data_IF_264056299532
#
_entry.id   IF_264056299532
#
_cell.length_a   1.000
_cell.length_b   1.000
_cell.length_c   1.000
_cell.angle_alpha   90.00
_cell.angle_beta   90.00
_cell.angle_gamma   90.00
#
_symmetry.space_group_name_H-M   'P 1'
#
loop_
_entity.id
_entity.type
_entity.pdbx_description
1 polymer ?
#
# COMPACT_ATOMS: atom_id res chain seq x y z
N UNK A 1 14.81 21.42 -7.38
CA UNK A 1 15.05 21.14 -8.74
C UNK A 1 15.69 20.55 -9.94
N UNK A 2 17.08 20.73 -10.11
CA UNK A 2 18.04 20.30 -10.93
C UNK A 2 18.12 18.67 -10.20
N UNK A 3 18.33 18.87 -9.53
CA UNK A 3 18.72 17.75 -8.49
C UNK A 3 17.91 16.68 -8.67
N UNK A 4 16.53 16.11 -9.17
CA UNK A 4 15.11 15.28 -9.40
C UNK A 4 15.39 15.46 -10.69
N UNK A 5 15.71 16.48 -11.25
CA UNK A 5 16.13 15.74 -12.97
C UNK A 5 16.53 14.80 -13.20
N UNK A 6 18.00 15.34 -12.48
CA UNK A 6 19.52 13.99 -12.46
C UNK A 6 19.26 12.93 -12.08
N UNK A 7 18.63 12.78 -11.16
CA UNK A 7 18.00 11.68 -10.65
C UNK A 7 16.56 10.80 -11.56
N UNK A 8 15.72 11.62 -11.92
CA UNK A 8 15.23 11.03 -13.18
C UNK A 8 15.61 10.93 -14.26
N UNK A 9 16.76 11.61 -15.21
CA UNK A 9 17.21 11.25 -15.94
C UNK A 9 18.36 9.93 -15.92
N UNK A 10 18.99 9.74 -14.74
CA UNK A 10 19.41 8.41 -14.23
C UNK A 10 18.92 7.24 -13.52
N UNK A 11 17.28 7.53 -13.28
CA UNK A 11 15.92 6.49 -13.20
C UNK A 11 16.21 5.69 -14.45
N UNK A 12 15.97 6.70 -15.18
CA UNK A 12 15.47 6.55 -17.13
C UNK A 12 16.50 5.44 -17.67
N UNK A 13 17.49 5.56 -17.68
CA UNK A 13 19.18 5.18 -17.68
C UNK A 13 19.27 3.71 -17.11
N UNK A 14 18.82 3.59 -16.00
CA UNK A 14 18.85 2.49 -15.06
C UNK A 14 17.30 1.50 -15.79
N UNK A 15 16.54 2.33 -15.69
CA UNK A 15 15.11 1.46 -16.49
C UNK A 15 15.44 1.15 -17.88
N UNK A 16 15.65 2.07 -18.96
CA UNK A 16 16.07 1.76 -20.13
C UNK A 16 17.15 0.43 -20.07
N UNK A 17 17.89 0.27 -19.23
CA UNK A 17 19.20 -1.16 -19.56
C UNK A 17 18.19 -1.88 -18.95
N UNK A 18 17.07 -2.14 -17.62
CA UNK A 18 16.38 -3.00 -17.59
C UNK A 18 15.20 -3.26 -18.58
N UNK A 19 15.04 -2.49 -19.18
CA UNK A 19 14.04 -3.06 -20.54
C UNK A 19 14.64 -3.93 -21.79
N UNK A 20 15.89 -3.69 -21.87
CA UNK A 20 16.72 -4.11 -22.61
C UNK A 20 17.17 -5.75 -22.03
N UNK A 21 17.42 -5.75 -20.49
CA UNK A 21 16.78 -6.96 -20.45
C UNK A 21 15.71 -7.71 -19.85
N UNK A 22 14.80 -7.68 -19.79
CA UNK A 22 13.68 -8.20 -19.86
C UNK A 22 12.49 -8.13 -20.73
N UNK A 23 13.27 -7.83 -21.85
CA UNK A 23 12.64 -8.78 -23.56
C UNK A 23 11.09 -8.91 -23.53
N UNK A 24 10.21 -8.14 -24.47
CA UNK A 24 9.44 -8.23 -25.04
C UNK A 24 8.01 -7.72 -24.06
N UNK A 25 7.41 -6.66 -24.97
CA UNK A 25 6.30 -6.30 -25.45
C UNK A 25 5.26 -5.85 -23.97
N UNK A 26 4.74 -4.34 -24.15
CA UNK A 26 3.66 -3.81 -24.08
C UNK A 26 3.71 -2.58 -24.45
N UNK A 27 2.80 -1.51 -25.18
CA UNK A 27 3.18 -0.51 -25.24
C UNK A 27 3.56 0.50 -23.88
N UNK A 28 4.68 0.57 -23.52
CA UNK A 28 5.18 1.22 -22.37
C UNK A 28 4.58 2.79 -22.33
N UNK A 29 3.53 3.18 -21.40
CA UNK A 29 3.30 3.95 -21.26
C UNK A 29 4.21 4.87 -20.33
N UNK A 30 4.94 5.71 -20.95
CA UNK A 30 6.11 6.61 -20.40
C UNK A 30 5.84 7.49 -19.33
N UNK A 31 4.67 7.96 -19.16
CA UNK A 31 4.11 8.61 -17.92
C UNK A 31 3.89 7.78 -16.75
N UNK A 32 3.10 6.70 -17.43
CA UNK A 32 3.24 5.57 -15.69
C UNK A 32 4.84 5.54 -15.23
N UNK A 33 5.63 5.17 -16.14
CA UNK A 33 7.04 5.04 -15.84
C UNK A 33 7.89 5.85 -14.50
N UNK A 34 7.80 7.39 -15.52
CA UNK A 34 7.90 8.57 -14.31
C UNK A 34 7.26 9.00 -13.37
N UNK A 35 5.83 8.14 -13.45
CA UNK A 35 5.31 8.11 -12.01
C UNK A 35 5.70 7.70 -10.64
N UNK A 36 5.74 6.74 -11.59
CA UNK A 36 6.32 5.23 -10.41
C UNK A 36 7.77 5.38 -9.86
N UNK A 37 8.60 5.92 -10.63
CA UNK A 37 9.83 6.43 -10.40
C UNK A 37 9.77 7.62 -8.97
N UNK A 38 8.97 8.65 -9.58
CA UNK A 38 9.07 9.75 -8.68
C UNK A 38 8.51 9.53 -7.56
N UNK A 39 7.40 8.27 -7.49
CA UNK A 39 6.32 7.53 -6.21
C UNK A 39 7.78 7.07 -5.40
N UNK A 40 8.78 6.39 -5.89
CA UNK A 40 9.45 5.49 -5.18
C UNK A 40 10.37 5.95 -4.45
N UNK A 41 11.05 7.51 -5.22
CA UNK A 41 11.94 8.23 -4.86
C UNK A 41 11.27 9.14 -3.74
N UNK A 42 10.08 9.66 -4.01
CA UNK A 42 9.02 10.64 -2.71
C UNK A 42 9.02 9.54 -1.65
N UNK A 43 8.72 8.07 -1.73
CA UNK A 43 8.28 7.38 -0.67
C UNK A 43 9.96 6.81 0.02
N UNK A 44 10.75 6.80 -0.75
CA UNK A 44 11.90 6.52 -0.10
C UNK A 44 12.78 7.35 0.55
N UNK A 45 12.18 8.85 0.33
CA UNK A 45 12.93 9.88 0.86
C UNK A 45 12.29 10.33 2.27
N UNK A 46 10.53 9.74 2.61
CA UNK A 46 9.69 10.67 3.33
C UNK A 46 9.73 9.32 4.70
N UNK A 47 10.15 8.33 3.93
CA UNK A 47 10.55 6.75 4.73
C UNK A 47 11.66 7.33 5.33
N UNK A 48 12.79 7.32 4.70
CA UNK A 48 14.38 7.64 5.47
C UNK A 48 14.14 9.01 6.30
N UNK A 49 13.53 10.10 5.82
CA UNK A 49 13.19 11.04 6.80
C UNK A 49 12.28 10.99 8.37
N UNK A 50 11.15 9.64 8.34
CA UNK A 50 10.88 9.44 9.28
C UNK A 50 11.32 8.35 10.03
N UNK A 51 12.63 7.59 9.71
CA UNK A 51 13.28 7.10 9.94
C UNK A 51 14.49 7.78 10.84
N UNK A 52 15.26 8.90 10.41
CA UNK A 52 15.80 9.91 11.09
C UNK A 52 15.50 10.71 12.25
N UNK A 53 14.25 11.29 11.64
CA UNK A 53 13.22 11.93 12.77
C UNK A 53 12.56 11.65 13.67
N UNK A 54 11.87 10.19 13.82
CA UNK A 54 10.93 9.74 14.35
C UNK A 54 11.23 8.91 15.08
N UNK A 55 11.46 7.24 14.64
CA UNK A 55 11.69 6.29 14.82
C UNK A 55 13.35 6.00 15.67
N UNK A 56 14.34 6.58 14.75
CA UNK A 56 15.49 6.40 15.27
C UNK A 56 15.49 6.86 17.09
N UNK A 57 15.48 8.41 17.08
CA UNK A 57 15.23 9.36 18.10
C UNK A 57 14.61 8.26 19.42
N UNK A 58 13.58 7.97 19.25
CA UNK A 58 12.46 7.85 19.93
C UNK A 58 12.85 5.82 20.61
N UNK A 59 13.96 4.89 19.98
CA UNK A 59 13.87 3.80 20.24
C UNK A 59 12.98 3.01 19.71
N UNK A 60 12.27 3.33 18.40
CA UNK A 60 11.07 2.64 17.95
C UNK A 60 11.93 1.95 16.78
N UNK A 61 11.23 0.73 17.05
CA UNK A 61 11.50 -0.71 16.43
C UNK A 61 10.65 -1.19 15.60
N UNK A 62 9.69 -0.55 14.29
CA UNK A 62 8.57 -0.78 13.86
C UNK A 62 9.01 -1.96 12.92
N UNK A 63 9.54 -1.77 12.00
CA UNK A 63 9.60 -3.25 11.12
C UNK A 63 11.27 -2.60 10.16
N UNK A 64 11.26 -4.11 9.40
CA UNK A 64 12.51 -4.59 8.61
C UNK A 64 13.70 -4.49 9.18
N UNK A 65 14.48 -4.10 8.09
CA UNK A 65 16.12 -4.40 8.53
C UNK A 65 16.20 -2.93 9.25
N UNK A 66 15.53 -1.87 8.84
CA UNK A 66 15.17 -0.47 9.49
C UNK A 66 15.51 -0.66 10.93
N UNK A 67 14.55 -1.76 11.54
CA UNK A 67 14.11 -1.31 12.97
C UNK A 67 15.60 -2.50 13.60
N UNK A 68 15.96 -3.64 13.15
CA UNK A 68 17.47 -4.22 13.00
C UNK A 68 18.70 -3.44 13.57
N UNK A 69 18.76 -1.95 12.49
CA UNK A 69 19.59 -1.08 12.30
C UNK A 69 19.76 -0.49 13.33
N UNK A 70 18.54 0.32 14.16
CA UNK A 70 18.69 0.59 15.28
C UNK A 70 18.44 -0.24 16.88
N UNK A 71 18.34 -1.25 16.63
CA UNK A 71 19.05 -2.35 17.52
C UNK A 71 20.86 -2.20 17.74
N UNK A 72 21.11 -2.39 15.99
CA UNK A 72 22.56 -2.76 16.27
C UNK A 72 23.17 -0.87 16.32
N UNK A 73 22.32 0.02 15.61
CA UNK A 73 23.43 1.30 16.95
C UNK A 73 23.17 1.16 18.02
N UNK A 74 22.56 0.86 18.40
CA UNK A 74 22.14 0.61 20.48
C UNK A 74 23.31 0.25 20.60
N UNK A 75 23.14 -1.44 20.42
CA UNK A 75 24.07 -2.20 20.57
C UNK A 75 25.81 -2.03 20.44
N UNK A 76 25.81 -1.26 19.20
CA UNK A 76 27.74 -1.45 18.83
C UNK A 76 27.68 -0.47 18.40
N UNK A 77 26.91 0.67 18.31
CA UNK A 77 27.07 2.02 17.10
C UNK A 77 27.25 2.15 16.23
N UNK A 78 26.54 1.26 15.74
CA UNK A 78 27.21 1.07 14.14
C UNK A 78 25.95 2.30 13.44
N UNK A 79 26.50 2.57 12.26
CA UNK A 79 25.87 3.79 11.64
C UNK A 79 24.27 3.30 10.65
N UNK A 80 23.42 3.42 10.86
CA UNK A 80 22.28 2.74 10.60
C UNK A 80 22.30 2.81 8.71
N UNK A 81 22.72 3.54 8.10
CA UNK A 81 22.60 3.45 6.85
C UNK A 81 23.77 2.65 6.57
N UNK A 82 24.91 2.26 6.72
CA UNK A 82 26.13 1.12 6.40
C UNK A 82 25.65 0.18 6.78
N UNK A 83 25.01 -0.27 8.15
CA UNK A 83 24.19 -1.47 8.13
C UNK A 83 23.53 -1.95 7.25
N UNK A 84 22.54 -1.04 6.84
CA UNK A 84 21.36 -0.80 5.98
C UNK A 84 21.87 -1.41 4.55
N UNK A 85 22.77 -1.12 4.01
CA UNK A 85 23.48 -0.89 2.50
C UNK A 85 24.10 -2.60 3.18
N UNK A 86 24.89 -2.97 3.95
CA UNK A 86 25.63 -4.17 3.60
C UNK A 86 24.49 -4.95 3.67
N UNK A 87 23.48 -5.26 4.80
CA UNK A 87 22.79 -6.00 5.11
C UNK A 87 21.48 -6.21 4.00
N UNK A 88 21.31 -5.22 3.20
CA UNK A 88 20.38 -5.35 2.18
C UNK A 88 21.37 -6.00 0.80
N UNK A 89 22.55 -5.81 0.57
CA UNK A 89 23.31 -6.58 -0.25
C UNK A 89 23.30 -7.87 0.10
N UNK A 90 23.34 -8.32 1.40
CA UNK A 90 23.34 -9.71 1.64
C UNK A 90 21.69 -10.23 1.61
N UNK A 91 20.82 -9.39 1.25
CA UNK A 91 19.85 -9.91 1.37
C UNK A 91 19.22 -10.19 0.06
N UNK A 92 20.00 -9.46 -0.99
CA UNK A 92 19.47 -9.13 -2.56
C UNK A 92 20.22 -10.49 -2.99
N UNK A 93 21.75 -11.40 -2.35
CA UNK A 93 21.78 -12.59 -2.78
C UNK A 93 20.95 -13.32 -2.55
N UNK A 94 20.52 -13.27 -1.37
CA UNK A 94 19.60 -14.53 -0.50
C UNK A 94 18.18 -14.20 -1.77
N UNK A 95 17.46 -13.58 -1.87
CA UNK A 95 16.58 -13.03 -2.92
C UNK A 95 16.56 -13.88 -4.18
N UNK A 96 18.00 -13.66 -4.96
CA UNK A 96 18.74 -13.88 -6.32
C UNK A 96 18.27 -15.73 -6.07
N UNK A 97 19.22 -16.00 -4.59
CA UNK A 97 18.95 -17.20 -4.88
C UNK A 97 17.53 -18.61 -4.78
N UNK A 98 16.98 -17.75 -3.98
CA UNK A 98 15.57 -18.62 -3.80
C UNK A 98 14.38 -17.83 -4.30
N UNK A 99 14.40 -16.67 -5.12
CA UNK A 99 13.44 -16.21 -6.02
C UNK A 99 13.34 -15.59 -7.00
N UNK A 100 14.86 -15.91 -7.11
CA UNK A 100 15.21 -15.75 -8.76
C UNK A 100 15.39 -14.24 -9.28
N UNK A 101 16.22 -14.35 -10.44
CA UNK A 101 16.89 -12.85 -11.16
C UNK A 101 15.31 -12.08 -11.24
N UNK A 102 14.42 -12.64 -11.44
CA UNK A 102 13.18 -11.83 -12.48
C UNK A 102 12.83 -11.01 -10.50
N UNK A 103 12.82 -11.52 -9.75
CA UNK A 103 12.16 -10.90 -8.53
C UNK A 103 13.20 -9.86 -7.84
N UNK A 104 14.43 -10.72 -7.98
CA UNK A 104 15.43 -9.67 -7.40
C UNK A 104 15.52 -8.30 -8.11
N UNK A 105 15.85 -8.41 -9.39
CA UNK A 105 15.65 -6.98 -10.36
C UNK A 105 15.21 -5.77 -9.91
N UNK A 106 13.71 -6.28 -9.14
CA UNK A 106 12.63 -5.14 -8.88
C UNK A 106 12.78 -5.06 -7.72
N UNK A 107 13.62 -5.52 -6.44
CA UNK A 107 14.10 -5.10 -5.29
C UNK A 107 15.27 -4.58 -5.27
N UNK A 108 16.29 -4.46 -6.87
CA UNK A 108 17.75 -3.67 -6.38
C UNK A 108 17.60 -2.60 -6.48
N UNK A 109 16.67 -1.90 -6.78
CA UNK A 109 16.22 -0.19 -6.81
C UNK A 109 16.41 0.23 -5.60
N UNK A 110 15.17 -0.13 -4.79
CA UNK A 110 14.48 0.29 -3.41
C UNK A 110 15.96 -0.30 -2.32
N UNK A 111 16.58 -1.33 -2.51
CA UNK A 111 17.68 -1.98 -1.68
C UNK A 111 18.61 -1.15 -1.50
N UNK A 112 18.76 -0.67 -2.61
CA UNK A 112 20.20 0.57 -2.53
C UNK A 112 19.72 1.97 -2.26
N UNK A 113 18.86 2.05 -2.96
CA UNK A 113 18.48 3.89 -2.56
C UNK A 113 18.07 4.01 -1.05
N UNK A 114 17.64 3.01 -0.75
CA UNK A 114 16.90 3.09 1.00
C UNK A 114 18.11 3.58 2.03
N UNK A 115 19.30 3.08 1.98
CA UNK A 115 20.27 3.71 2.46
C UNK A 115 21.17 4.76 2.48
N UNK A 116 20.95 4.95 0.64
CA UNK A 116 21.69 6.58 -0.04
C UNK A 116 20.51 7.48 0.99
N UNK A 117 18.83 7.40 0.84
CA UNK A 117 17.83 8.19 1.28
C UNK A 117 18.25 8.23 2.80
N UNK A 118 18.35 7.27 3.65
CA UNK A 118 18.93 7.62 5.40
C UNK A 118 19.65 8.47 5.71
N UNK A 119 21.14 8.67 4.62
CA UNK A 119 22.32 9.23 4.80
C UNK A 119 21.87 10.73 4.42
N UNK A 120 21.12 11.20 2.98
CA UNK A 120 20.56 12.43 2.23
C UNK A 120 19.55 13.23 3.75
N UNK A 121 18.68 12.45 3.92
CA UNK A 121 17.62 12.39 4.52
C UNK A 121 18.38 13.37 6.01
N UNK A 122 19.45 13.14 6.46
CA UNK A 122 20.05 12.72 8.05
C UNK A 122 19.89 14.74 8.31
N UNK A 123 20.53 15.42 7.82
CA UNK A 123 20.60 16.82 8.26
C UNK A 123 18.81 17.67 7.93
N UNK A 124 18.28 16.93 7.05
CA UNK A 124 17.00 17.65 7.24
C UNK A 124 16.19 17.21 8.17
N UNK A 125 16.37 15.39 8.70
CA UNK A 125 15.88 15.25 9.99
C UNK A 125 16.39 16.01 11.11
N UNK A 126 17.70 16.50 11.48
CA UNK A 126 18.46 17.12 12.37
C UNK A 126 18.09 18.71 12.00
N UNK A 127 17.73 19.33 11.25
CA UNK A 127 16.97 20.82 11.13
C UNK A 127 15.45 20.78 11.43
N UNK A 128 14.67 19.88 11.30
CA UNK A 128 13.57 19.41 11.38
C UNK A 128 13.12 19.26 12.98
N UNK A 129 14.24 18.40 13.85
CA UNK A 129 13.93 17.97 14.78
C UNK A 129 13.93 19.19 15.69
N UNK A 130 14.15 20.22 16.10
CA UNK A 130 14.22 21.37 16.46
C UNK A 130 12.58 22.16 16.36
N UNK A 131 11.98 21.81 15.57
CA UNK A 131 10.83 21.93 15.12
C UNK A 131 9.56 21.23 15.62
N UNK A 132 9.68 19.86 14.65
CA UNK A 132 8.52 18.79 14.72
C UNK A 132 8.67 17.82 16.50
N UNK A 133 10.20 17.95 16.80
CA UNK A 133 9.65 16.60 18.04
C UNK A 133 9.26 17.47 18.81
N UNK A 134 7.96 17.96 19.57
CA UNK A 134 7.93 17.90 20.62
C UNK A 134 8.35 17.18 21.98
N UNK A 135 7.93 17.87 22.97
CA UNK A 135 7.72 17.17 24.48
C UNK A 135 6.93 16.40 24.61
N UNK A 136 5.90 16.26 23.65
CA UNK A 136 4.94 15.34 23.90
C UNK A 136 5.15 14.16 22.55
N UNK A 137 5.51 12.80 23.86
CA UNK A 137 5.65 11.27 23.04
C UNK A 137 4.10 11.06 21.82
N UNK A 138 3.33 11.32 22.48
CA UNK A 138 1.74 10.61 22.15
C UNK A 138 1.98 11.93 20.21
N UNK A 139 2.39 12.96 20.46
CA UNK A 139 1.94 13.59 19.31
C UNK A 139 3.37 13.34 18.05
N UNK A 140 4.72 13.24 19.02
CA UNK A 140 5.70 12.47 18.03
C UNK A 140 4.88 11.15 17.39
N UNK A 141 4.51 9.93 18.54
CA UNK A 141 4.41 8.48 17.77
C UNK A 141 2.61 8.87 16.43
N UNK A 142 2.13 9.51 16.66
CA UNK A 142 0.99 10.29 15.44
C UNK A 142 1.65 10.32 13.97
N UNK A 143 2.71 11.83 14.24
CA UNK A 143 3.36 11.89 13.28
C UNK A 143 4.35 10.66 12.84
N UNK A 144 4.96 9.90 13.34
CA UNK A 144 5.90 8.63 12.95
C UNK A 144 4.98 7.97 12.39
N UNK A 145 3.53 7.33 12.74
CA UNK A 145 2.94 6.96 12.13
C UNK A 145 1.90 6.96 11.01
N UNK A 146 1.76 8.41 10.60
CA UNK A 146 0.96 8.97 9.83
C UNK A 146 2.35 8.83 8.82
N UNK A 147 3.71 9.55 8.85
CA UNK A 147 4.85 9.69 7.72
C UNK A 147 4.91 8.12 7.59
N UNK A 148 5.53 7.11 8.66
CA UNK A 148 5.63 5.88 7.72
C UNK A 148 4.15 5.02 6.96
N UNK A 149 3.52 5.13 7.23
CA UNK A 149 2.45 4.98 6.41
C UNK A 149 1.82 5.45 5.02
N UNK A 150 2.32 6.49 5.03
CA UNK A 150 1.89 7.28 3.74
C UNK A 150 3.35 7.21 2.98
N UNK A 151 4.88 7.25 3.34
CA UNK A 151 5.62 6.89 2.64
C UNK A 151 5.88 5.12 2.23
N UNK A 152 5.55 4.59 3.14
CA UNK A 152 5.47 3.31 3.02
C UNK A 152 4.29 2.75 1.48
N UNK A 153 2.98 3.20 1.66
CA UNK A 153 2.35 3.07 0.74
C UNK A 153 2.74 3.41 -0.50
N UNK A 154 3.76 5.33 -0.74
CA UNK A 154 3.86 5.37 -2.03
C UNK A 154 4.95 4.62 -2.53
N UNK A 155 5.65 3.45 -1.87
CA UNK A 155 7.12 2.72 -2.28
C UNK A 155 5.97 1.48 -2.60
N UNK A 156 4.96 1.19 -1.84
CA UNK A 156 4.65 -0.08 -2.78
C UNK A 156 3.79 -0.06 -3.34
N UNK A 157 2.70 1.54 -4.23
CA UNK A 157 2.03 1.66 -5.01
C UNK A 157 2.85 1.63 -6.31
N UNK A 158 4.31 2.29 -6.17
CA UNK A 158 5.67 1.90 -7.18
C UNK A 158 6.00 0.81 -8.21
N UNK A 159 5.31 -0.55 -7.21
CA UNK A 159 5.35 -1.72 -7.60
C UNK A 159 7.14 -1.97 -6.99
N UNK A 160 7.86 -1.45 -6.04
CA UNK A 160 8.68 -1.41 -5.80
C UNK A 160 8.93 -1.70 -3.94
N UNK A 161 9.92 -2.06 -3.65
CA UNK A 161 10.40 -2.63 -2.41
C UNK A 161 11.16 -1.26 -1.47
N UNK A 162 11.11 -1.13 -0.51
CA UNK A 162 12.27 -0.61 0.55
C UNK A 162 13.60 -1.16 0.75
N UNK A 163 13.40 -2.87 0.34
CA UNK A 163 14.32 -4.29 0.51
C UNK A 163 14.25 -4.78 1.96
N UNK A 164 15.33 -5.21 2.41
CA UNK A 164 15.12 -5.74 3.93
C UNK A 164 14.02 -6.66 4.33
N UNK A 165 13.13 -6.37 5.12
CA UNK A 165 12.25 -7.06 5.59
C UNK A 165 11.47 -8.11 4.60
N UNK A 166 10.98 -7.29 3.57
CA UNK A 166 10.12 -7.03 2.17
C UNK A 166 10.55 -8.69 1.84
N UNK A 167 12.20 -8.41 1.16
CA UNK A 167 12.45 -9.73 0.90
C UNK A 167 12.38 -11.16 1.73
N UNK A 168 12.63 -10.82 2.98
CA UNK A 168 12.35 -12.12 3.75
C UNK A 168 10.58 -12.38 3.84
N UNK A 169 9.63 -11.51 3.79
CA UNK A 169 8.18 -11.72 3.23
C UNK A 169 8.16 -12.58 1.93
N UNK A 170 8.77 -11.69 0.92
CA UNK A 170 7.99 -12.73 -0.34
C UNK A 170 8.59 -13.91 0.01
N UNK A 171 9.86 -14.42 0.35
CA UNK A 171 10.69 -15.86 0.06
C UNK A 171 9.76 -16.41 1.36
N UNK A 172 8.99 -16.36 2.42
CA UNK A 172 7.86 -16.75 3.07
C UNK A 172 6.60 -17.09 2.48
N UNK A 173 6.00 -16.12 1.65
CA UNK A 173 5.41 -15.93 0.93
C UNK A 173 5.20 -17.43 -0.24
N UNK A 174 6.06 -17.35 -0.82
CA UNK A 174 6.52 -18.31 -1.77
C UNK A 174 6.87 -19.61 -1.10
N UNK A 175 7.53 -20.10 0.09
CA UNK A 175 7.24 -21.45 0.25
C UNK A 175 6.93 -22.02 0.64
N UNK A 176 6.26 -20.80 1.79
CA UNK A 176 5.44 -21.39 2.90
C UNK A 176 3.65 -21.10 2.43
N UNK A 177 3.38 -20.88 0.98
CA UNK A 177 2.01 -19.90 0.47
C UNK A 177 0.96 -19.75 1.40
N UNK A 178 1.52 -18.72 2.99
CA UNK A 178 0.84 -17.78 3.33
C UNK A 178 0.50 -16.89 2.67
N UNK A 179 -0.36 -15.75 2.83
CA UNK A 179 -1.29 -14.94 2.25
C UNK A 179 0.52 -13.83 2.83
N UNK A 180 0.34 -12.76 1.54
CA UNK A 180 1.39 -11.58 2.05
C UNK A 180 1.54 -11.00 3.18
N UNK A 181 0.04 -10.41 4.05
CA UNK A 181 0.09 -10.16 5.36
C UNK A 181 0.28 -10.55 6.31
N UNK A 182 0.37 -12.59 6.18
CA UNK A 182 0.37 -13.12 7.30
C UNK A 182 2.05 -13.33 7.49
N UNK A 183 3.00 -13.33 6.21
CA UNK A 183 4.18 -13.49 5.61
C UNK A 183 4.95 -11.80 6.45
N UNK A 184 4.13 -10.77 6.28
CA UNK A 184 4.69 -9.71 6.93
C UNK A 184 4.31 -9.53 8.37
N UNK A 185 3.46 -9.86 8.91
CA UNK A 185 3.05 -10.06 10.19
C UNK A 185 4.15 -10.45 11.35
N UNK A 186 5.00 -11.74 9.97
CA UNK A 186 5.05 -12.85 11.04
C UNK A 186 7.15 -12.11 10.90
N UNK A 187 7.82 -11.38 9.65
CA UNK A 187 8.52 -11.04 9.97
C UNK A 187 8.96 -9.95 10.23
N UNK A 188 7.90 -9.13 10.81
CA UNK A 188 8.25 -7.36 11.43
C UNK A 188 7.81 -7.82 12.91
N UNK A 189 6.99 -9.20 12.90
CA UNK A 189 6.68 -9.20 14.67
C UNK A 189 7.78 -9.88 15.32
N UNK A 190 8.84 -10.63 14.76
CA UNK A 190 9.99 -11.21 15.37
C UNK A 190 10.95 -10.45 15.67
N UNK A 191 11.13 -8.95 14.42
CA UNK A 191 11.85 -7.90 14.65
C UNK A 191 11.27 -6.96 15.88
N UNK A 192 10.09 -6.23 16.12
CA UNK A 192 9.37 -6.10 16.94
C UNK A 192 9.90 -6.90 18.31
N UNK A 193 9.63 -7.92 18.86
CA UNK A 193 10.01 -8.57 19.69
C UNK A 193 11.38 -9.17 19.93
N UNK A 194 12.33 -8.60 18.67
CA UNK A 194 13.59 -8.23 19.04
C UNK A 194 14.02 -6.66 19.64
N UNK A 195 13.20 -6.03 19.39
CA UNK A 195 13.08 -4.76 19.80
C UNK A 195 12.92 -4.43 21.53
N UNK A 196 11.95 -5.54 21.80
CA UNK A 196 11.15 -5.05 22.74
C UNK A 196 12.58 -5.45 23.99
N UNK A 197 13.13 -6.77 23.69
CA UNK A 197 14.08 -7.03 24.77
C UNK A 197 15.11 -6.05 24.83
N UNK A 198 15.61 -4.80 23.57
CA UNK A 198 16.88 -3.95 23.98
C UNK A 198 16.36 -2.56 24.36
N UNK A 199 14.82 -2.75 23.95
CA UNK A 199 13.97 -0.93 24.39
C UNK A 199 13.46 -1.17 25.19
N UNK A 200 13.18 -2.17 25.72
CA UNK A 200 12.32 -2.52 26.84
C UNK A 200 10.65 -2.58 26.13
N UNK A 201 9.86 -3.32 26.69
CA UNK A 201 7.99 -3.44 26.16
C UNK A 201 7.36 -2.45 25.85
N UNK A 202 7.27 -1.34 26.60
CA UNK A 202 7.10 -0.55 26.18
C UNK A 202 6.84 -0.13 24.75
N UNK A 203 8.50 0.26 24.84
CA UNK A 203 8.65 0.60 23.26
C UNK A 203 8.35 -0.37 21.74
N UNK A 204 8.42 -1.73 22.53
CA UNK A 204 8.12 -2.09 21.69
C UNK A 204 6.56 -2.43 20.74
N UNK A 205 5.29 -2.36 22.35
CA UNK A 205 3.89 -1.67 21.67
C UNK A 205 3.89 -0.72 21.11
N UNK A 206 4.45 0.65 21.35
CA UNK A 206 4.36 1.86 20.38
C UNK A 206 4.70 1.20 19.04
N UNK A 207 5.69 0.31 18.61
CA UNK A 207 6.12 0.35 17.88
C UNK A 207 5.25 -0.61 16.99
N UNK A 208 4.42 -1.98 17.88
CA UNK A 208 3.15 -2.44 17.54
C UNK A 208 1.90 -1.71 16.31
N UNK A 209 1.70 -0.54 17.24
CA UNK A 209 0.52 0.05 17.55
C UNK A 209 0.32 1.18 15.65
N UNK A 210 2.23 1.39 15.31
CA UNK A 210 2.86 2.17 14.41
C UNK A 210 2.62 1.34 13.04
N UNK A 211 3.27 0.34 13.45
CA UNK A 211 3.07 -0.68 12.17
C UNK A 211 1.63 -1.20 11.64
N UNK A 212 0.68 -1.42 12.19
CA UNK A 212 -0.19 -1.90 12.67
C UNK A 212 -1.53 -0.96 12.10
N UNK A 213 -1.61 0.49 12.86
CA UNK A 213 -2.41 1.61 11.96
C UNK A 213 -1.77 2.07 10.95
N UNK A 214 -0.50 2.12 10.47
CA UNK A 214 0.26 2.42 9.49
C UNK A 214 -0.44 1.44 8.08
N UNK A 215 -0.67 0.31 8.40
CA UNK A 215 -1.38 -0.57 7.34
C UNK A 215 -2.79 0.30 6.62
N UNK A 216 -3.18 1.06 7.02
CA UNK A 216 -4.39 1.70 6.96
C UNK A 216 -4.35 3.17 5.72
N UNK A 217 -3.17 3.54 6.05
CA UNK A 217 -2.48 4.35 4.78
C UNK A 217 -1.80 3.66 4.07
N UNK A 218 -1.17 2.89 4.14
CA UNK A 218 -0.75 2.00 2.92
C UNK A 218 -2.04 1.71 1.95
N UNK A 219 -2.98 1.09 2.44
CA UNK A 219 -4.27 0.63 1.87
C UNK A 219 -4.45 1.52 1.17
N UNK A 220 -5.04 2.94 1.82
CA UNK A 220 -4.94 3.97 1.02
C UNK A 220 -4.71 4.12 -0.01
N UNK A 221 -2.83 4.28 0.21
CA UNK A 221 -2.63 5.12 -0.77
C UNK A 221 -1.91 3.49 -2.52
N UNK A 222 -2.26 2.37 -1.50
CA UNK A 222 -1.79 1.30 -3.22
C UNK A 222 -3.29 1.46 -3.74
N UNK A 223 -4.42 1.06 -3.08
CA UNK A 223 -5.54 1.20 -3.89
C UNK A 223 -6.76 1.73 -4.12
N UNK A 224 -6.11 3.03 -3.30
CA UNK A 224 -6.89 4.76 -3.67
C UNK A 224 -7.89 4.30 -2.25
N UNK A 225 -8.36 5.26 -2.06
CA UNK A 225 -10.46 5.58 -1.56
C UNK A 225 -11.34 4.87 -2.22
N UNK A 226 -11.85 4.28 -1.59
CA UNK A 226 -13.17 2.99 -2.09
C UNK A 226 -13.69 4.47 -2.39
N UNK A 227 -14.55 5.06 -3.57
CA UNK A 227 -15.12 6.06 -3.60
C UNK A 227 -16.88 5.52 -4.22
N UNK A 228 -17.08 4.12 -4.42
CA UNK A 228 -18.12 3.55 -4.58
C UNK A 228 -18.26 1.69 -4.00
N UNK A 229 -19.51 1.72 -4.04
CA UNK A 229 -20.05 0.20 -3.70
C UNK A 229 -20.74 -0.47 -4.83
N UNK A 230 -20.46 -1.53 -4.56
CA UNK A 230 -20.84 -2.47 -5.99
C UNK A 230 -21.60 -3.27 -5.10
N UNK A 231 -23.33 -3.61 -5.52
CA UNK A 231 -24.20 -4.04 -4.73
C UNK A 231 -24.66 -5.14 -6.33
N UNK A 232 -24.80 -6.62 -5.31
CA UNK A 232 -25.44 -7.80 -5.86
C UNK A 232 -26.56 -7.83 -5.72
N UNK A 233 -28.10 -7.47 -5.99
CA UNK A 233 -29.04 -7.45 -5.63
C UNK A 233 -29.90 -8.37 -6.48
N UNK A 234 -30.58 -9.34 -5.62
CA UNK A 234 -31.27 -10.65 -5.87
C UNK A 234 -32.96 -10.01 -5.34
N UNK A 235 -33.54 -9.98 -6.07
CA UNK A 235 -34.86 -9.45 -5.64
C UNK A 235 -36.02 -10.05 -6.57
N UNK A 236 -36.94 -10.15 -6.26
CA UNK A 236 -38.69 -10.67 -6.83
C UNK A 236 -39.25 -9.42 -7.45
N UNK A 237 -39.04 -8.38 -7.51
CA UNK A 237 -39.69 -6.90 -7.99
C UNK A 237 -38.41 -6.50 -8.76
N UNK A 238 -37.71 -7.10 -9.83
CA UNK A 238 -36.66 -6.36 -10.38
C UNK A 238 -37.17 -5.67 -11.32
N UNK A 239 -38.06 -5.32 -11.44
CA UNK A 239 -38.95 -4.58 -12.61
C UNK A 239 -38.78 -2.83 -11.75
N UNK A 240 -39.00 -3.05 -10.52
CA UNK A 240 -39.20 -1.54 -9.63
C UNK A 240 -37.81 -1.34 -9.39
N UNK A 241 -36.45 -2.14 -9.16
CA UNK A 241 -35.46 -1.50 -8.79
C UNK A 241 -34.54 -1.17 -9.92
N UNK A 242 -35.13 -2.06 -11.12
CA UNK A 242 -34.19 -1.85 -12.19
C UNK A 242 -34.93 0.29 -12.60
N UNK A 243 -36.10 0.51 -12.18
CA UNK A 243 -36.52 1.96 -12.56
C UNK A 243 -35.86 2.94 -11.64
N UNK A 244 -36.06 2.51 -9.95
CA UNK A 244 -35.04 2.85 -9.11
C UNK A 244 -33.93 3.41 -9.10
N UNK A 245 -33.07 2.18 -9.72
CA UNK A 245 -31.77 2.45 -9.87
C UNK A 245 -31.46 3.62 -11.24
N UNK A 246 -32.44 3.55 -12.45
CA UNK A 246 -32.02 4.10 -13.51
C UNK A 246 -32.45 5.56 -13.09
N UNK A 247 -33.56 5.77 -12.73
CA UNK A 247 -34.16 7.19 -12.55
C UNK A 247 -34.06 8.02 -11.45
N UNK A 248 -33.68 7.65 -9.99
CA UNK A 248 -33.21 8.17 -9.19
C UNK A 248 -31.73 8.36 -9.42
N UNK A 249 -31.50 7.22 -8.69
CA UNK A 249 -29.49 7.67 -9.12
C UNK A 249 -29.20 7.70 -10.14
N UNK A 250 -29.49 7.79 -11.09
CA UNK A 250 -29.21 7.56 -12.45
C UNK A 250 -27.82 6.96 -12.72
N UNK A 251 -27.58 5.19 -12.06
CA UNK A 251 -26.64 4.78 -12.26
C UNK A 251 -26.77 3.76 -13.59
N UNK A 252 -25.95 3.00 -13.89
CA UNK A 252 -26.16 1.88 -15.10
C UNK A 252 -25.76 0.87 -14.38
N UNK A 253 -26.55 -0.31 -14.57
CA UNK A 253 -26.47 -1.67 -14.25
C UNK A 253 -26.36 -2.63 -14.95
N UNK A 254 -25.88 -3.58 -14.20
CA UNK A 254 -25.81 -5.27 -15.20
C UNK A 254 -26.04 -6.00 -14.86
N UNK A 255 -27.36 -6.85 -15.88
CA UNK A 255 -28.25 -8.00 -14.93
C UNK A 255 -27.36 -9.52 -15.42
N UNK A 256 -27.59 -10.41 -14.16
CA UNK A 256 -26.86 -11.48 -14.47
C UNK A 256 -27.88 -12.67 -14.33
N UNK A 257 -28.40 -13.74 -15.04
CA UNK A 257 -29.16 -14.51 -14.93
C UNK A 257 -28.65 -15.46 -13.97
N UNK A 258 -29.88 -16.50 -13.20
CA UNK A 258 -29.00 -17.16 -12.02
C UNK A 258 -30.38 -17.85 -11.17
N UNK A 259 -30.04 -19.06 -11.32
CA UNK A 259 -30.37 -19.82 -10.10
C UNK A 259 -30.47 -20.00 -9.15
N UNK A 260 -31.62 -19.79 -8.27
CA UNK A 260 -31.07 -19.98 -6.55
C UNK A 260 -31.00 -21.20 -6.26
N UNK A 261 -30.07 -21.58 -5.13
CA UNK A 261 -29.28 -22.67 -4.84
C UNK A 261 -30.41 -23.32 -3.71
N UNK A 262 -30.80 -23.02 -2.94
CA UNK A 262 -32.64 -23.49 -2.48
C UNK A 262 -33.40 -23.45 -2.78
N UNK A 263 -34.19 -22.41 -3.69
CA UNK A 263 -35.19 -22.52 -4.48
C UNK A 263 -35.74 -23.32 -5.51
N UNK A 264 -34.40 -23.57 -6.06
CA UNK A 264 -34.56 -23.89 -7.62
C UNK A 264 -35.09 -23.13 -8.17
N UNK A 265 -35.44 -21.83 -8.16
CA UNK A 265 -36.02 -21.01 -9.45
C UNK A 265 -35.15 -20.19 -10.10
N UNK A 266 -35.54 -19.89 -11.18
CA UNK A 266 -34.83 -18.97 -11.82
C UNK A 266 -35.01 -17.59 -11.74
N UNK A 267 -34.22 -16.98 -11.31
CA UNK A 267 -33.87 -15.50 -11.29
C UNK A 267 -33.01 -14.60 -11.97
N UNK A 268 -32.83 -12.90 -11.69
CA UNK A 268 -32.08 -11.87 -11.97
C UNK A 268 -31.47 -11.75 -11.48
N UNK A 269 -29.82 -11.53 -10.71
CA UNK A 269 -29.23 -10.60 -10.34
C UNK A 269 -29.18 -9.50 -10.85
N UNK A 270 -29.13 -8.28 -10.28
CA UNK A 270 -29.14 -6.94 -10.11
C UNK A 270 -27.96 -6.62 -10.41
N UNK A 271 -26.26 -6.20 -10.79
CA UNK A 271 -25.71 -5.34 -10.61
C UNK A 271 -24.73 -4.15 -10.84
N UNK A 272 -24.59 -3.14 -9.77
CA UNK A 272 -24.64 -1.70 -9.92
C UNK A 272 -23.61 -1.18 -9.21
N UNK A 273 -22.81 -0.34 -9.34
CA UNK A 273 -21.59 0.20 -8.84
C UNK A 273 -22.57 2.08 -8.02
N UNK A 274 -22.39 1.91 -7.61
CA UNK A 274 -23.17 3.26 -6.44
C UNK A 274 -21.92 4.37 -5.78
N UNK A 275 -21.82 5.75 -5.38
CA UNK A 275 -21.08 6.15 -4.64
C UNK A 275 -21.43 6.27 -3.33
N UNK A 276 -20.28 6.27 -2.61
CA UNK A 276 -20.45 6.30 -1.34
C UNK A 276 -21.37 6.98 -0.56
N UNK A 277 -21.71 8.40 -1.35
CA UNK A 277 -23.04 9.23 -0.65
C UNK A 277 -24.47 8.48 -1.48
N UNK A 278 -24.57 8.02 -2.05
CA UNK A 278 -26.10 7.24 -2.44
C UNK A 278 -25.90 5.60 -1.91
N UNK A 279 -24.73 5.21 -1.40
CA UNK A 279 -25.32 3.64 -0.82
C UNK A 279 -26.17 3.79 0.37
N UNK A 280 -26.23 4.31 0.83
CA UNK A 280 -27.11 4.38 2.35
C UNK A 280 -28.17 4.30 2.08
N UNK A 281 -28.71 5.55 0.57
CA UNK A 281 -30.05 6.24 0.26
C UNK A 281 -30.52 4.74 -0.53
N UNK A 282 -29.81 4.02 -1.48
CA UNK A 282 -30.13 3.39 -2.88
C UNK A 282 -30.46 1.84 -1.49
N UNK A 283 -29.71 1.80 -0.78
CA UNK A 283 -29.53 0.34 0.37
C UNK A 283 -31.38 0.76 0.74
N UNK A 284 -31.83 1.56 1.42
CA UNK A 284 -33.26 1.97 1.86
C UNK A 284 -34.06 1.74 1.11
N UNK A 285 -33.79 2.55 0.42
CA UNK A 285 -35.02 2.65 -1.04
C UNK A 285 -35.42 1.11 -1.97
N UNK A 286 -34.10 0.27 -1.27
CA UNK A 286 -34.37 -1.18 -2.02
C UNK A 286 -35.34 -2.14 -1.13
N UNK A 287 -34.62 -1.59 0.35
CA UNK A 287 -35.54 -2.28 1.03
C UNK A 287 -37.01 -2.10 1.31
N UNK A 288 -37.11 -1.04 1.20
CA UNK A 288 -38.26 -0.28 1.02
C UNK A 288 -39.65 -0.92 0.04
N UNK A 289 -38.89 -0.95 -1.25
CA UNK A 289 -39.61 -1.58 -2.15
C UNK A 289 -39.43 -3.33 -1.91
N UNK A 290 -39.08 -3.76 -1.50
CA UNK A 290 -38.77 -5.45 -1.12
C UNK A 290 -37.85 -5.73 -0.13
N UNK A 291 -38.89 -5.54 0.76
CA UNK A 291 -38.25 -6.01 2.36
C UNK A 291 -37.58 -7.46 2.04
N UNK A 292 -37.26 -8.35 1.84
CA UNK A 292 -37.22 -9.86 1.26
C UNK A 292 -35.84 -10.07 0.35
N UNK A 293 -35.08 -8.30 -0.23
CA UNK A 293 -34.31 -8.66 -1.28
C UNK A 293 -32.95 -9.13 -0.48
N UNK A 294 -32.07 -9.76 -1.12
CA UNK A 294 -31.02 -10.38 -1.01
C UNK A 294 -30.00 -9.27 -1.37
N UNK A 295 -29.23 -8.73 -0.95
CA UNK A 295 -27.81 -8.04 -0.90
C UNK A 295 -27.06 -8.32 -0.79
N UNK A 296 -25.70 -8.25 -1.80
CA UNK A 296 -24.36 -8.28 -1.72
C UNK A 296 -23.58 -7.10 -1.56
N UNK A 297 -23.19 -5.88 -0.90
CA UNK A 297 -22.56 -5.14 -0.96
C UNK A 297 -21.06 -5.23 -0.44
N UNK A 298 -20.29 -4.85 -1.91
CA UNK A 298 -19.10 -4.89 -1.23
C UNK A 298 -18.24 -3.48 -1.34
N UNK A 299 -16.95 -3.61 -1.37
CA UNK A 299 -16.08 -2.05 -1.68
C UNK A 299 -15.46 -2.28 -2.97
N UNK A 300 -15.73 -1.01 -4.01
CA UNK A 300 -15.44 -1.24 -5.23
C UNK A 300 -14.69 0.09 -5.06
N UNK A 301 -12.82 0.18 -5.02
CA UNK A 301 -12.30 0.84 -5.49
C UNK A 301 -12.34 1.57 -6.46
N UNK A 302 -12.41 1.13 -7.59
CA UNK A 302 -12.45 1.40 -9.14
C UNK A 302 -13.69 1.32 -9.91
N UNK A 303 -14.22 2.02 -10.49
CA UNK A 303 -15.41 1.69 -11.36
C UNK A 303 -14.53 2.68 -13.09
N UNK A 304 -14.55 2.00 -13.90
CA UNK A 304 -13.52 2.41 -15.21
C UNK A 304 -14.81 2.28 -16.42
N UNK A 305 -15.21 3.09 -17.12
CA UNK A 305 -16.47 3.35 -17.77
C UNK A 305 -17.72 3.49 -17.52
N UNK A 306 -18.82 3.03 -18.33
CA UNK A 306 -20.16 3.63 -17.64
C UNK A 306 -20.51 4.50 -18.03
N UNK A 307 -21.20 5.10 -18.44
CA UNK A 307 -21.72 6.22 -18.90
C UNK A 307 -23.14 6.52 -17.65
N UNK A 308 -22.77 8.19 -17.24
CA UNK A 308 -23.15 9.23 -16.27
C UNK A 308 -24.65 9.71 -17.56
N UNK A 309 -25.61 8.95 -17.59
CA UNK A 309 -26.78 9.68 -17.81
C UNK A 309 -26.89 11.75 -18.62
N UNK A 310 -26.02 12.28 -17.69
CA UNK A 310 -25.61 13.89 -17.94
C UNK A 310 -25.31 13.59 -18.62
N UNK A 311 -24.79 12.11 -19.95
CA UNK A 311 -23.87 12.95 -21.12
C UNK A 311 -24.37 11.73 -22.48
N UNK A 312 -25.47 11.44 -22.28
CA UNK A 312 -26.78 10.94 -23.26
C UNK A 312 -27.78 12.08 -23.53
N UNK A 313 -27.13 12.77 -24.76
CA UNK A 313 -28.39 12.93 -25.50
C UNK A 313 -29.75 12.24 -25.53
N UNK A 314 -30.37 13.21 -25.27
CA UNK A 314 -31.46 12.56 -25.25
C UNK A 314 -31.79 11.65 -26.86
N UNK A 315 -32.31 10.34 -26.87
CA UNK A 315 -32.88 9.60 -28.89
C UNK A 315 -34.29 9.81 -27.81
#
# INVERSE_FOLDING_TARGET
>A
MFFILIIAKKLLIVYNWYRKVVGKMEKVNYKEIIFDGCSLVFGLFFYALCFNLFLTPNDLVVSGFSGIAIVMQKLFGWTPSIFLLCANVILLIICYIFLGWSTTKKNIVGSLLYPLMVTISLPMATFLSKYLITEDFYLTLLFALILYGVSSGFIYRSGFTAGGSDIIMQIINKYCKVSESKAMIFANGLIIVSGMFVFGFTKGVYSFIILYCSTFFVDKIMFGISDSKLFYIYTRKTRKIKKLILEEFQTGFTTIPGTGGYSHKNGIMIMCAVSNNDYYNLKKRILEIDPSAFMIIDKCYEVNGGVKRSNIPFL
#
